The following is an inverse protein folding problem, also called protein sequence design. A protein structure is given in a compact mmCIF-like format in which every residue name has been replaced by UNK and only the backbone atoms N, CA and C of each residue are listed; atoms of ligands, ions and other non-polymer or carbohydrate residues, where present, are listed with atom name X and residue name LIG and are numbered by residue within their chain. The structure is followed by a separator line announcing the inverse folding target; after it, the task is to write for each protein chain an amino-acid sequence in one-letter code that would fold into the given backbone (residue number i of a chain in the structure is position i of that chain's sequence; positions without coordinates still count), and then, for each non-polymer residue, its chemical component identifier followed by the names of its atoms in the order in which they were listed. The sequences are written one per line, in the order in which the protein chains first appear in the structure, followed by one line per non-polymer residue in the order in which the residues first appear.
data_IF_681108082017
#
_entry.id   IF_681108082017
#
_cell.length_a   1.000
_cell.length_b   1.000
_cell.length_c   1.000
_cell.angle_alpha   90.00
_cell.angle_beta   90.00
_cell.angle_gamma   90.00
#
_symmetry.space_group_name_H-M   'P 1'
#
loop_
_entity.id
_entity.type
_entity.pdbx_description
1 polymer ?
#
# COMPACT_ATOMS: atom_id res chain seq x y z
N UNK A 1 8.25 -5.96 -2.35
CA UNK A 1 6.92 -5.57 -1.85
C UNK A 1 6.15 -4.79 -2.92
N UNK A 2 6.18 -5.30 -4.14
CA UNK A 2 5.52 -4.66 -5.26
C UNK A 2 4.12 -5.22 -5.47
N UNK A 3 3.17 -4.33 -5.71
CA UNK A 3 1.78 -4.67 -5.96
C UNK A 3 1.39 -4.25 -7.36
N UNK A 4 0.62 -5.08 -8.05
CA UNK A 4 0.17 -4.75 -9.39
C UNK A 4 -0.62 -3.44 -9.34
N UNK A 5 -1.36 -3.29 -8.25
CA UNK A 5 -2.21 -2.14 -8.02
C UNK A 5 -2.54 -2.03 -6.53
N UNK A 6 -2.85 -0.83 -6.07
CA UNK A 6 -3.18 -0.60 -4.68
C UNK A 6 -4.55 -1.20 -4.35
N UNK A 7 -4.63 -2.11 -3.36
CA UNK A 7 -5.90 -2.74 -2.97
C UNK A 7 -6.94 -1.72 -2.52
N UNK A 8 -8.16 -1.89 -3.00
CA UNK A 8 -9.25 -0.99 -2.66
C UNK A 8 -9.35 -0.75 -1.16
N UNK A 9 -9.00 -1.75 -0.36
CA UNK A 9 -9.06 -1.62 1.09
C UNK A 9 -8.17 -0.48 1.58
N UNK A 10 -7.02 -0.31 0.93
CA UNK A 10 -6.12 0.75 1.32
C UNK A 10 -6.27 2.00 0.49
N UNK A 11 -5.22 2.80 0.45
CA UNK A 11 -5.18 4.03 -0.33
C UNK A 11 -3.73 4.35 -0.66
N UNK A 12 -3.49 4.94 -1.81
CA UNK A 12 -2.13 5.23 -2.24
C UNK A 12 -1.72 6.65 -1.85
N UNK A 13 -0.51 6.78 -1.31
CA UNK A 13 0.02 8.06 -0.86
C UNK A 13 1.55 8.06 -0.94
N UNK A 14 2.14 9.24 -0.96
CA UNK A 14 3.60 9.39 -1.03
C UNK A 14 4.29 8.61 0.08
N UNK A 15 3.65 8.52 1.23
CA UNK A 15 4.21 7.79 2.35
C UNK A 15 3.09 7.22 3.21
N UNK A 16 3.32 6.03 3.77
CA UNK A 16 2.32 5.35 4.58
C UNK A 16 2.75 5.29 6.05
N UNK A 17 1.79 5.41 6.94
CA UNK A 17 2.06 5.37 8.37
C UNK A 17 2.73 4.04 8.73
N UNK A 18 3.62 4.06 9.70
CA UNK A 18 4.35 2.87 10.12
C UNK A 18 3.44 1.65 10.22
N UNK A 19 2.27 1.83 10.84
CA UNK A 19 1.32 0.74 10.99
C UNK A 19 0.96 0.19 9.61
N UNK A 20 0.86 1.08 8.65
CA UNK A 20 0.52 0.70 7.28
C UNK A 20 1.72 0.10 6.57
N UNK A 21 1.47 -0.94 5.80
CA UNK A 21 2.53 -1.58 5.03
C UNK A 21 2.84 -0.72 3.82
N UNK A 22 4.11 -0.38 3.63
CA UNK A 22 4.52 0.44 2.51
C UNK A 22 4.52 -0.37 1.22
N UNK A 23 3.37 -0.94 0.91
CA UNK A 23 3.21 -1.74 -0.28
C UNK A 23 3.35 -0.87 -1.52
N UNK A 24 4.44 -1.03 -2.25
CA UNK A 24 4.64 -0.25 -3.46
C UNK A 24 3.73 -0.80 -4.55
N UNK A 25 2.68 -0.06 -4.87
CA UNK A 25 1.74 -0.48 -5.89
C UNK A 25 2.11 0.11 -7.24
N UNK A 26 2.57 -0.74 -8.15
CA UNK A 26 2.95 -0.30 -9.48
C UNK A 26 1.82 0.51 -10.10
N UNK A 27 0.59 0.05 -9.89
CA UNK A 27 -0.57 0.72 -10.42
C UNK A 27 -0.82 2.07 -9.77
N UNK A 28 0.22 2.68 -9.24
CA UNK A 28 0.09 3.99 -8.61
C UNK A 28 1.40 4.74 -8.62
N UNK A 29 1.29 6.06 -8.65
CA UNK A 29 2.44 6.94 -8.65
C UNK A 29 3.25 6.82 -7.36
N UNK A 30 2.55 6.86 -6.23
CA UNK A 30 3.20 6.77 -4.92
C UNK A 30 3.06 5.36 -4.33
N UNK A 31 3.20 5.26 -3.00
CA UNK A 31 3.09 3.97 -2.32
C UNK A 31 1.63 3.65 -1.99
N UNK A 32 1.37 2.39 -1.74
CA UNK A 32 0.03 1.95 -1.37
C UNK A 32 0.00 1.73 0.13
N UNK A 33 -0.96 2.34 0.79
CA UNK A 33 -1.09 2.22 2.23
C UNK A 33 -2.21 1.26 2.58
N UNK A 34 -1.91 0.32 3.46
CA UNK A 34 -2.86 -0.67 3.87
C UNK A 34 -2.71 -0.95 5.36
N UNK A 35 -3.83 -1.19 6.05
CA UNK A 35 -3.81 -1.46 7.49
C UNK A 35 -2.91 -2.64 7.81
N UNK A 36 -2.23 -2.59 8.94
CA UNK A 36 -1.34 -3.68 9.34
C UNK A 36 -2.08 -5.00 9.28
N UNK A 37 -3.39 -4.93 9.46
CA UNK A 37 -4.25 -6.10 9.44
C UNK A 37 -4.25 -6.76 8.05
N UNK A 38 -4.03 -5.94 7.02
CA UNK A 38 -4.00 -6.42 5.64
C UNK A 38 -3.00 -7.56 5.47
N UNK A 39 -3.38 -8.54 4.67
CA UNK A 39 -2.52 -9.68 4.40
C UNK A 39 -1.78 -9.45 3.09
N UNK A 40 -0.46 -9.58 3.13
CA UNK A 40 0.35 -9.39 1.95
C UNK A 40 0.20 -10.57 0.99
N UNK A 41 1.33 -11.09 0.51
CA UNK A 41 1.32 -12.22 -0.41
C UNK A 41 1.18 -13.53 0.36
#
# INVERSE_FOLDING_TARGET
LVLKYCPKIGYCSNTCSKTQIWATSHGCKMYCCLPASWKWK
#
